data_IF_085647823426
#
_entry.id   IF_085647823426
#
_cell.length_a   1.000
_cell.length_b   1.000
_cell.length_c   1.000
_cell.angle_alpha   90.00
_cell.angle_beta   90.00
_cell.angle_gamma   90.00
#
_symmetry.space_group_name_H-M   'P 1'
#
loop_
_entity.id
_entity.type
_entity.pdbx_description
1 polymer ?
#
# COMPACT_ATOMS: atom_id res chain seq x y z
N UNK A 1 -30.22 -30.33 18.70
CA UNK A 1 -30.80 -28.44 18.30
C UNK A 1 -30.42 -28.94 16.38
N UNK A 2 -31.71 -28.55 15.84
CA UNK A 2 -31.62 -28.61 14.46
C UNK A 2 -31.43 -27.42 14.03
N UNK A 3 -30.60 -26.87 13.53
CA UNK A 3 -30.55 -25.61 12.77
C UNK A 3 -31.09 -26.32 10.96
N UNK A 4 -32.51 -25.73 10.83
CA UNK A 4 -33.18 -25.85 10.08
C UNK A 4 -33.38 -24.88 9.07
N UNK A 5 -33.20 -23.82 9.12
CA UNK A 5 -32.47 -22.14 8.61
C UNK A 5 -31.47 -21.84 8.28
N UNK A 6 -29.99 -22.38 7.46
CA UNK A 6 -28.97 -21.79 7.45
C UNK A 6 -29.61 -20.58 6.42
N UNK A 7 -29.14 -19.44 6.79
CA UNK A 7 -29.17 -18.40 5.78
C UNK A 7 -28.59 -18.65 4.72
N UNK A 8 -29.34 -18.18 3.53
CA UNK A 8 -28.39 -17.95 2.34
C UNK A 8 -27.18 -17.88 1.82
N UNK A 9 -26.49 -17.49 3.10
CA UNK A 9 -24.85 -17.35 2.71
C UNK A 9 -24.47 -18.11 3.50
N UNK A 10 -24.88 -18.60 5.02
CA UNK A 10 -23.98 -20.18 5.19
C UNK A 10 -24.45 -21.48 4.34
N UNK A 11 -25.40 -21.67 4.23
CA UNK A 11 -25.52 -22.63 2.65
C UNK A 11 -24.67 -22.44 1.51
N UNK A 12 -24.21 -20.92 1.25
CA UNK A 12 -23.00 -20.93 -0.01
C UNK A 12 -22.19 -20.99 0.55
N UNK A 13 -21.17 -20.43 2.02
CA UNK A 13 -20.51 -20.93 2.34
C UNK A 13 -19.75 -22.81 2.35
N UNK A 14 -21.21 -23.13 2.99
CA UNK A 14 -20.86 -24.67 2.68
C UNK A 14 -20.54 -25.35 1.61
N UNK A 15 -21.46 -25.00 0.83
CA UNK A 15 -21.31 -25.54 -0.58
C UNK A 15 -19.88 -25.33 -1.03
N UNK A 16 -19.41 -24.16 -0.98
CA UNK A 16 -18.06 -23.90 -1.21
C UNK A 16 -17.09 -24.44 -0.33
N UNK A 17 -16.81 -24.91 0.80
CA UNK A 17 -16.10 -25.84 1.46
C UNK A 17 -16.36 -27.48 0.90
N UNK A 18 -17.57 -27.57 0.91
CA UNK A 18 -17.67 -28.79 0.05
C UNK A 18 -17.27 -29.30 -1.16
N UNK A 19 -16.96 -28.20 -2.10
CA UNK A 19 -16.09 -28.33 -3.31
C UNK A 19 -14.48 -29.11 -3.34
N UNK A 20 -14.18 -29.94 -3.94
CA UNK A 20 -13.58 -30.94 -3.78
C UNK A 20 -11.85 -30.14 -4.80
N UNK A 21 -12.14 -28.73 -5.48
CA UNK A 21 -11.70 -28.10 -6.20
C UNK A 21 -11.08 -26.49 -5.50
N UNK A 22 -11.82 -26.55 -3.95
CA UNK A 22 -11.33 -25.59 -3.14
C UNK A 22 -9.65 -25.62 -3.12
N UNK A 23 -9.33 -26.74 -2.60
CA UNK A 23 -7.55 -26.42 -2.22
C UNK A 23 -6.93 -26.67 -3.77
N UNK A 24 -6.72 -26.72 -4.68
CA UNK A 24 -6.52 -27.01 -5.77
C UNK A 24 -6.63 -25.16 -5.97
N UNK A 25 -8.08 -24.95 -6.07
CA UNK A 25 -8.24 -23.64 -6.94
C UNK A 25 -7.28 -22.35 -6.01
N UNK A 26 -7.52 -22.29 -4.21
CA UNK A 26 -6.65 -21.62 -3.36
C UNK A 26 -4.78 -21.84 -3.58
N UNK A 27 -4.62 -22.74 -4.07
CA UNK A 27 -2.77 -22.66 -4.21
C UNK A 27 -2.84 -22.27 -5.88
N UNK A 28 -3.44 -22.06 -6.22
CA UNK A 28 -3.70 -21.58 -7.67
C UNK A 28 -3.49 -20.42 -7.48
N UNK A 29 -4.51 -19.88 -7.28
CA UNK A 29 -4.65 -17.91 -6.71
C UNK A 29 -3.22 -17.86 -5.68
N UNK A 30 -3.02 -18.83 -4.75
CA UNK A 30 -2.46 -17.85 -3.84
C UNK A 30 -0.87 -18.36 -4.76
N UNK A 31 -0.39 -18.73 -5.48
CA UNK A 31 0.75 -19.29 -6.57
C UNK A 31 0.65 -18.01 -7.57
N UNK A 32 -0.11 -17.78 -8.02
CA UNK A 32 -0.12 -16.55 -9.06
C UNK A 32 -0.45 -14.64 -8.89
N UNK A 33 -1.04 -14.83 -7.16
CA UNK A 33 -1.34 -13.55 -6.94
C UNK A 33 -0.46 -13.25 -5.76
N UNK A 34 0.18 -14.33 -5.04
CA UNK A 34 0.36 -14.22 -3.35
C UNK A 34 1.51 -13.49 -3.71
N UNK A 35 2.32 -13.02 -4.73
CA UNK A 35 3.33 -11.52 -5.18
C UNK A 35 2.67 -10.37 -4.41
N UNK A 36 1.26 -9.58 -4.97
CA UNK A 36 0.60 -9.02 -4.82
C UNK A 36 0.91 -8.19 -3.04
N UNK A 37 -0.13 -9.70 -2.45
CA UNK A 37 -0.18 -9.21 -1.02
C UNK A 37 1.52 -9.24 -1.04
N UNK A 38 2.38 -10.27 -0.89
CA UNK A 38 3.54 -9.94 -0.29
C UNK A 38 4.48 -8.68 -0.36
N UNK A 39 3.86 -8.00 -1.98
CA UNK A 39 4.38 -6.50 -1.65
C UNK A 39 3.67 -5.38 -1.34
N UNK A 40 2.50 -6.02 -1.16
CA UNK A 40 1.51 -4.51 -0.36
C UNK A 40 2.09 -4.81 1.64
N UNK A 41 2.38 -5.88 1.66
CA UNK A 41 2.49 -6.12 3.32
C UNK A 41 4.47 -5.61 3.15
N UNK A 42 5.05 -5.63 1.91
CA UNK A 42 6.27 -4.74 2.45
C UNK A 42 6.21 -3.23 2.19
N UNK A 43 5.15 -2.81 1.78
CA UNK A 43 5.46 -1.75 1.53
C UNK A 43 4.41 -0.86 3.02
N UNK A 44 4.00 -1.40 3.27
CA UNK A 44 3.30 -1.05 4.67
C UNK A 44 4.32 -0.93 5.79
N UNK A 45 5.70 -1.23 5.36
CA UNK A 45 6.98 -1.31 6.68
C UNK A 45 6.75 0.04 6.48
N UNK A 46 7.19 0.85 7.83
CA UNK A 46 7.47 2.03 8.20
C UNK A 46 9.00 2.45 7.60
N UNK A 47 9.13 3.40 7.26
CA UNK A 47 10.92 3.98 7.21
C UNK A 47 11.44 3.49 5.62
N UNK A 48 10.75 3.18 4.51
CA UNK A 48 11.03 2.69 3.47
C UNK A 48 11.37 3.85 2.94
N UNK A 49 12.99 3.77 2.00
CA UNK A 49 12.97 4.89 1.26
C UNK A 49 12.28 5.00 -0.20
N UNK A 50 12.36 6.04 -0.78
CA UNK A 50 11.44 5.54 -2.10
C UNK A 50 11.93 5.03 -2.95
N UNK A 51 13.39 4.86 -3.25
CA UNK A 51 13.89 3.86 -4.11
C UNK A 51 13.26 2.39 -3.87
N UNK A 52 13.48 2.15 -2.55
CA UNK A 52 12.98 0.36 -2.15
C UNK A 52 11.86 0.18 -2.49
N UNK A 53 10.58 1.54 -1.92
CA UNK A 53 9.65 1.07 -2.43
C UNK A 53 8.76 1.08 -3.92
N UNK A 54 10.11 2.06 -4.52
CA UNK A 54 9.44 1.68 -5.89
C UNK A 54 10.26 0.48 -6.63
N UNK A 55 11.57 -0.33 -6.52
CA UNK A 55 11.74 -1.66 -6.33
C UNK A 55 11.08 -2.51 -5.85
N UNK A 56 10.17 -2.35 -4.58
CA UNK A 56 9.10 -3.62 -4.85
C UNK A 56 8.04 -3.23 -6.07
N UNK A 57 7.53 -2.29 -6.05
CA UNK A 57 6.24 -2.80 -7.34
C UNK A 57 6.58 -2.75 -8.21
N UNK A 58 8.27 -2.78 -8.66
CA UNK A 58 9.14 -3.24 -10.42
C UNK A 58 8.84 -4.32 -10.03
N UNK A 59 9.75 -4.58 -9.40
CA UNK A 59 9.27 -6.47 -8.97
C UNK A 59 8.29 -7.13 -9.04
N UNK A 60 7.27 -6.62 -8.42
CA UNK A 60 6.12 -7.18 -8.75
C UNK A 60 5.40 -6.96 -9.95
N UNK A 61 5.62 -5.89 -10.70
CA UNK A 61 5.32 -6.03 -11.98
C UNK A 61 6.14 -6.96 -13.06
N UNK A 62 6.69 -7.22 -12.82
CA UNK A 62 7.68 -8.35 -14.05
C UNK A 62 7.44 -9.31 -13.81
N UNK A 63 7.44 -9.87 -11.75
CA UNK A 63 7.28 -11.09 -11.60
C UNK A 63 5.48 -11.73 -12.06
N UNK A 64 4.53 -10.57 -12.23
CA UNK A 64 2.89 -10.82 -12.98
C UNK A 64 3.32 -10.97 -14.19
N UNK A 65 4.67 -10.43 -14.82
CA UNK A 65 4.57 -10.28 -16.17
C UNK A 65 4.80 -12.17 -16.93
N UNK A 66 5.66 -12.48 -15.74
CA UNK A 66 6.20 -13.79 -16.29
C UNK A 66 5.12 -15.13 -16.02
N UNK A 67 4.07 -14.64 -14.83
CA UNK A 67 2.74 -15.49 -14.78
C UNK A 67 2.31 -15.54 -15.81
N UNK A 68 1.78 -14.55 -16.98
CA UNK A 68 0.62 -13.97 -17.80
C UNK A 68 0.99 -14.63 -19.17
N UNK A 69 1.52 -15.69 -18.98
CA UNK A 69 1.67 -16.80 -20.28
C UNK A 69 0.50 -17.68 -20.35
N UNK A 70 -0.56 -17.71 -19.40
CA UNK A 70 -1.18 -19.28 -19.44
C UNK A 70 -2.60 -19.14 -19.21
N UNK A 71 -3.21 -18.01 -18.65
CA UNK A 71 -4.91 -17.78 -18.17
C UNK A 71 -5.14 -16.42 -18.44
N UNK A 72 -6.85 -16.35 -19.42
CA UNK A 72 -7.13 -15.31 -19.27
C UNK A 72 -7.64 -14.47 -18.26
N UNK A 73 -8.03 -14.94 -17.38
CA UNK A 73 -8.26 -14.29 -16.20
C UNK A 73 -7.20 -13.19 -15.33
N UNK A 74 -6.09 -14.23 -15.56
CA UNK A 74 -4.57 -13.85 -14.68
C UNK A 74 -4.18 -12.51 -15.49
N UNK A 75 -4.66 -12.53 -16.84
CA UNK A 75 -4.01 -11.34 -17.92
C UNK A 75 -4.94 -10.42 -17.66
N UNK A 76 -5.89 -10.52 -17.26
CA UNK A 76 -7.00 -9.21 -17.17
C UNK A 76 -6.45 -8.77 -15.82
N UNK A 77 -5.90 -9.30 -14.83
CA UNK A 77 -5.50 -8.70 -13.48
C UNK A 77 -4.12 -7.85 -13.51
N UNK A 78 -3.42 -8.45 -14.72
CA UNK A 78 -2.01 -8.25 -14.81
C UNK A 78 -2.02 -6.86 -15.93
N UNK A 79 -2.95 -6.67 -16.99
CA UNK A 79 -3.25 -5.18 -17.14
C UNK A 79 -3.92 -4.27 -16.37
N UNK A 80 -4.51 -5.00 -15.90
CA UNK A 80 -5.51 -3.88 -14.66
C UNK A 80 -4.61 -2.78 -14.00
N UNK A 81 -3.52 -4.09 -13.67
CA UNK A 81 -2.21 -3.55 -12.63
C UNK A 81 -1.40 -2.88 -13.67
N UNK A 82 -1.01 -3.42 -15.00
CA UNK A 82 -0.77 -1.71 -15.68
C UNK A 82 -1.38 -0.63 -15.79
N UNK A 83 -2.11 -0.69 -16.23
CA UNK A 83 -3.07 0.66 -15.90
C UNK A 83 -3.65 1.33 -15.21
N UNK A 84 -3.30 0.82 -14.16
CA UNK A 84 -3.27 1.76 -12.34
C UNK A 84 -2.67 2.47 -12.44
N UNK A 85 -1.05 1.44 -12.41
CA UNK A 85 0.23 2.08 -12.57
C UNK A 85 0.82 3.69 -13.87
N UNK A 86 0.04 3.02 -14.57
CA UNK A 86 0.20 4.05 -15.92
C UNK A 86 -0.63 5.23 -15.87
N UNK A 87 -1.57 4.97 -15.11
CA UNK A 87 -2.51 6.30 -15.11
C UNK A 87 -2.35 7.35 -13.82
N UNK A 88 -1.66 6.88 -12.91
CA UNK A 88 -0.99 7.31 -11.61
C UNK A 88 -0.02 8.15 -11.98
N UNK A 89 -0.31 9.57 -11.89
CA UNK A 89 0.74 10.26 -12.70
C UNK A 89 2.05 10.77 -11.55
N UNK A 90 1.23 10.65 -10.51
CA UNK A 90 1.84 11.15 -8.97
C UNK A 90 2.67 10.06 -8.55
N UNK A 91 2.63 9.03 -8.84
CA UNK A 91 3.84 7.50 -9.11
C UNK A 91 4.84 7.83 -9.98
N UNK A 92 4.45 8.20 -11.01
CA UNK A 92 4.97 8.44 -12.26
C UNK A 92 6.22 9.50 -12.06
N UNK A 93 5.72 10.80 -10.99
CA UNK A 93 6.70 11.68 -10.78
C UNK A 93 7.73 11.29 -9.43
N UNK A 94 6.77 10.79 -9.05
CA UNK A 94 7.90 9.84 -7.76
C UNK A 94 9.28 8.92 -8.34
N UNK A 95 8.60 8.02 -9.43
CA UNK A 95 9.47 7.54 -10.02
C UNK A 95 10.92 8.32 -10.29
N UNK A 96 10.17 9.37 -10.79
CA UNK A 96 11.18 10.09 -11.33
C UNK A 96 12.12 10.82 -10.45
N UNK A 97 11.70 11.13 -9.44
CA UNK A 97 12.43 11.82 -8.65
C UNK A 97 13.28 10.41 -7.66
N UNK A 98 13.12 9.39 -7.67
CA UNK A 98 13.59 8.62 -7.30
C UNK A 98 14.81 8.36 -8.32
N UNK A 99 14.82 8.49 -9.22
CA UNK A 99 15.75 8.20 -10.14
C UNK A 99 16.67 9.12 -10.19
N UNK A 100 16.46 10.31 -10.16
CA UNK A 100 17.55 11.45 -10.21
C UNK A 100 17.96 11.48 -8.88
N UNK A 101 17.30 10.90 -7.29
CA UNK A 101 18.13 10.77 -6.14
C UNK A 101 18.74 9.49 -6.22
N UNK A 102 19.14 8.70 -6.96
CA UNK A 102 19.71 7.51 -7.72
C UNK A 102 21.19 7.77 -8.85
N UNK A 103 21.07 8.85 -9.22
CA UNK A 103 21.59 9.28 -10.64
C UNK A 103 21.92 8.59 -11.65
N UNK A 104 20.19 7.91 -11.71
CA UNK A 104 19.93 7.05 -13.03
C UNK A 104 19.21 7.67 -14.08
N UNK A 105 20.02 9.42 -14.68
CA UNK A 105 19.39 10.12 -15.48
C UNK A 105 18.11 9.71 -16.21
N UNK A 106 16.98 10.98 -15.59
CA UNK A 106 15.79 10.95 -16.11
C UNK A 106 15.37 12.52 -16.84
N UNK A 107 14.33 12.31 -17.71
CA UNK A 107 13.86 13.55 -17.96
C UNK A 107 13.01 14.10 -17.42
N UNK A 108 13.80 15.61 -16.59
CA UNK A 108 13.41 16.58 -15.69
C UNK A 108 11.82 17.57 -15.67
N UNK A 109 12.04 17.59 -17.39
CA UNK A 109 10.77 17.87 -17.95
C UNK A 109 9.47 17.84 -17.56
N UNK A 110 9.30 16.70 -16.54
CA UNK A 110 8.27 16.26 -16.12
C UNK A 110 8.20 16.69 -14.58
N UNK A 111 8.66 17.01 -14.04
CA UNK A 111 8.12 17.70 -12.13
C UNK A 111 8.17 18.94 -12.49
N UNK A 112 7.62 19.39 -13.85
CA UNK A 112 7.37 20.88 -13.26
C UNK A 112 8.47 22.06 -12.18
N UNK A 113 7.73 22.63 -11.59
CA UNK A 113 8.15 23.50 -11.06
C UNK A 113 9.34 22.95 -9.63
N UNK A 114 9.01 21.77 -9.09
CA UNK A 114 9.82 21.01 -8.22
C UNK A 114 11.51 21.54 -8.41
N UNK A 115 11.53 22.41 -7.12
CA UNK A 115 13.23 22.54 -7.09
C UNK A 115 14.02 21.75 -6.48
N UNK A 116 15.50 21.41 -7.18
CA UNK A 116 16.49 21.01 -6.43
C UNK A 116 16.54 20.24 -5.11
N UNK A 117 16.55 21.07 -4.04
CA UNK A 117 16.57 21.49 -2.69
C UNK A 117 15.15 20.88 -1.85
N UNK A 118 14.03 20.74 -2.77
CA UNK A 118 12.77 20.06 -2.66
C UNK A 118 12.98 18.65 -2.74
N UNK A 119 13.61 18.19 -3.51
CA UNK A 119 13.70 16.56 -4.13
C UNK A 119 14.07 15.82 -2.80
N UNK A 120 15.46 16.49 -2.11
CA UNK A 120 16.22 15.58 -1.70
C UNK A 120 15.30 15.36 -0.31
N UNK A 121 13.78 16.36 -0.01
CA UNK A 121 13.23 15.79 1.20
C UNK A 121 12.33 14.31 0.66
N UNK A 122 12.72 14.00 -0.73
CA UNK A 122 11.46 12.75 -0.62
C UNK A 122 12.42 11.52 -0.70
N UNK A 123 13.57 11.71 -0.27
CA UNK A 123 14.43 10.11 -0.19
C UNK A 123 13.31 9.07 0.55
N UNK A 124 12.29 10.17 1.36
CA UNK A 124 11.58 8.66 2.51
C UNK A 124 9.92 8.79 2.30
N UNK A 125 10.11 9.64 1.06
CA UNK A 125 8.65 9.83 0.39
C UNK A 125 7.55 8.50 0.67
N UNK A 126 6.55 8.37 1.17
CA UNK A 126 5.53 7.15 0.99
C UNK A 126 5.03 6.93 0.30
N UNK A 127 4.96 5.80 -0.88
CA UNK A 127 3.96 5.51 -1.65
C UNK A 127 3.17 4.83 -1.74
N UNK A 128 2.49 4.94 0.28
CA UNK A 128 0.91 4.36 0.47
C UNK A 128 0.74 4.87 1.20
N UNK A 129 -0.51 4.94 1.09
CA UNK A 129 -1.92 5.71 2.50
C UNK A 129 -1.10 5.15 3.84
N UNK A 130 -0.47 4.36 3.81
CA UNK A 130 -0.37 3.64 5.33
C UNK A 130 -0.15 4.27 6.13
N UNK A 131 0.59 5.34 6.14
CA UNK A 131 1.70 5.92 7.19
C UNK A 131 0.39 6.94 7.67
N UNK A 132 -0.39 7.84 6.76
CA UNK A 132 -1.81 8.60 6.89
C UNK A 132 -2.74 7.75 7.62
N UNK A 133 -3.23 6.30 7.08
CA UNK A 133 -3.84 5.78 8.39
C UNK A 133 -3.36 5.72 9.57
N UNK A 134 -2.07 5.05 9.44
CA UNK A 134 -1.88 5.06 10.99
C UNK A 134 -1.62 6.02 11.73
N UNK A 135 -1.74 7.15 11.01
CA UNK A 135 -1.71 8.02 12.07
C UNK A 135 -2.70 9.07 12.58
N UNK A 136 -3.93 8.78 11.62
CA UNK A 136 -5.70 8.73 11.84
C UNK A 136 -6.09 7.89 12.78
N UNK A 137 -5.42 6.46 12.93
CA UNK A 137 -5.83 5.39 14.36
C UNK A 137 -5.12 6.07 15.30
N UNK A 138 -3.59 6.06 15.66
CA UNK A 138 -3.23 7.10 16.45
C UNK A 138 -4.02 8.33 17.07
N UNK A 139 -4.01 9.16 16.26
CA UNK A 139 -4.90 10.55 16.53
C UNK A 139 -6.22 10.10 17.03
N UNK A 140 -7.04 8.75 16.92
CA UNK A 140 -8.44 8.91 17.09
C UNK A 140 -8.99 9.25 18.11
N UNK A 141 -8.45 9.40 19.00
CA UNK A 141 -9.28 10.06 20.76
C UNK A 141 -8.86 11.23 20.68
N UNK A 142 -8.09 12.01 20.09
CA UNK A 142 -8.12 13.46 19.38
C UNK A 142 -9.37 13.87 18.14
N UNK A 143 -9.38 13.19 17.28
CA UNK A 143 -10.03 13.45 16.31
C UNK A 143 -11.58 12.61 16.19
N UNK A 144 -11.83 11.98 17.35
CA UNK A 144 -13.44 11.59 17.51
C UNK A 144 -14.48 12.26 18.62
N UNK A 145 -15.47 12.73 18.13
CA UNK A 145 -16.39 13.71 18.89
C UNK A 145 -16.42 13.73 20.14
N UNK A 146 -15.85 12.14 20.47
CA UNK A 146 -16.01 11.73 22.38
C UNK A 146 -14.64 12.62 22.92
N UNK A 147 -14.54 13.97 22.36
CA UNK A 147 -13.27 14.61 23.18
C UNK A 147 -13.84 14.90 24.22
N UNK A 148 -13.07 14.81 25.61
CA UNK A 148 -12.72 15.60 26.93
C UNK A 148 -13.06 16.81 26.25
N UNK A 149 -13.83 17.96 27.28
CA UNK A 149 -13.71 18.83 26.18
C UNK A 149 -12.37 19.88 26.18
N UNK A 150 -11.45 19.48 25.74
CA UNK A 150 -9.94 20.06 25.64
C UNK A 150 -9.91 21.14 24.41
N UNK A 151 -9.65 22.40 25.77
CA UNK A 151 -8.87 23.09 24.52
C UNK A 151 -8.07 23.34 23.38
N UNK A 152 -8.28 23.84 22.29
CA UNK A 152 -7.46 23.86 21.05
C UNK A 152 -6.27 23.86 21.14
N UNK A 153 -5.75 24.62 22.36
CA UNK A 153 -4.01 24.53 22.46
C UNK A 153 -3.47 23.33 23.27
N UNK A 154 -4.63 22.68 23.99
CA UNK A 154 -4.26 20.93 24.61
C UNK A 154 -4.37 20.34 23.51
N UNK A 155 -4.93 20.02 22.61
CA UNK A 155 -5.25 19.73 20.83
C UNK A 155 -4.01 19.51 20.54
N UNK A 156 -3.34 21.19 20.43
CA UNK A 156 -1.97 20.96 19.83
C UNK A 156 -1.27 20.62 19.92
N UNK A 157 -1.27 20.40 22.04
CA UNK A 157 0.10 20.33 22.38
C UNK A 157 0.69 18.57 22.22
N UNK A 158 -1.17 17.67 22.29
CA UNK A 158 -0.89 16.60 22.57
C UNK A 158 -0.91 15.81 20.77
N UNK A 159 -1.28 16.72 19.76
CA UNK A 159 -0.70 16.21 18.33
C UNK A 159 0.68 16.29 18.22
N UNK A 160 1.90 17.59 18.74
CA UNK A 160 2.92 17.18 19.12
C UNK A 160 3.39 16.36 19.34
N UNK A 161 3.08 15.81 21.09
CA UNK A 161 3.81 14.57 21.99
C UNK A 161 3.44 13.58 20.79
N UNK A 162 2.15 12.91 20.42
CA UNK A 162 2.15 12.01 19.28
C UNK A 162 2.60 11.96 18.04
N UNK A 163 2.68 13.13 17.51
CA UNK A 163 3.82 12.92 16.43
C UNK A 163 5.22 12.96 16.28
N UNK A 164 5.91 13.53 18.10
CA UNK A 164 7.34 13.24 18.24
C UNK A 164 7.42 11.69 18.40
N UNK A 165 6.03 11.21 19.26
CA UNK A 165 6.11 9.86 19.57
C UNK A 165 6.32 8.62 18.47
N UNK A 166 6.45 9.21 17.29
CA UNK A 166 6.07 8.46 16.03
C UNK A 166 7.57 8.26 15.22
N UNK A 167 8.06 9.37 15.78
CA UNK A 167 9.35 9.52 14.84
C UNK A 167 10.78 7.95 15.35
N UNK A 168 9.97 7.43 16.51
CA UNK A 168 10.34 6.42 17.66
C UNK A 168 12.10 6.90 18.05
N UNK A 169 12.75 6.43 18.92
CA UNK A 169 13.86 6.74 19.58
C UNK A 169 14.58 6.46 18.89
N UNK A 170 15.16 7.74 18.26
CA UNK A 170 16.71 7.87 17.85
C UNK A 170 17.47 7.32 18.93
N UNK A 171 18.26 6.25 19.14
CA UNK A 171 18.92 5.44 19.68
C UNK A 171 20.58 5.95 19.30
N UNK A 172 20.92 7.61 19.45
CA UNK A 172 22.12 8.32 19.50
C UNK A 172 23.17 7.09 20.27
#
# INVERSE_FOLDING_TARGET
MKLDDDSASILKVKNILDDQQLDANLVCITAKFGIISKSITQLEKRGLKLVDSINIVNRMIDDMNIIDTHSKSIKSVVEKLKKVIEKNKGFNTLRIISNILNDTEENIDELGDLNASEMVYFKYAPITSMDVERSFSQYKNLLTNKRRSLLFENIKEMLIIQCNSNLGKVNI
#
